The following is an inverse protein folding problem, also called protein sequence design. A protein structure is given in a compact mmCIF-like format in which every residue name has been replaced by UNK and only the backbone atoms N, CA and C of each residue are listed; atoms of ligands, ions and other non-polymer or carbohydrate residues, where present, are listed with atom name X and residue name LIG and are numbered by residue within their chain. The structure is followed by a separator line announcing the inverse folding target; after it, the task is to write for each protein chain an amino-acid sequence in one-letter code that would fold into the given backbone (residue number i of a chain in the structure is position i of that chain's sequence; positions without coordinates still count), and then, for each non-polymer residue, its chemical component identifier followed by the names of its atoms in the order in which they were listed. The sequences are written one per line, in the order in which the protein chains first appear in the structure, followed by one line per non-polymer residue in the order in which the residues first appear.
data_IF_001070095703
#
_entry.id   IF_001070095703
#
_cell.length_a   1.000
_cell.length_b   1.000
_cell.length_c   1.000
_cell.angle_alpha   90.00
_cell.angle_beta   90.00
_cell.angle_gamma   90.00
#
_symmetry.space_group_name_H-M   'P 1'
#
loop_
_entity.id
_entity.type
_entity.pdbx_description
1 polymer ?
#
# COMPACT_ATOMS: atom_id res chain seq x y z
N UNK A 1 20.58 -11.22 -17.11
CA UNK A 1 20.69 -9.69 -16.75
C UNK A 1 20.54 -9.82 -15.04
N UNK A 2 20.51 -8.46 -14.33
CA UNK A 2 20.29 -8.57 -13.01
C UNK A 2 19.97 -7.00 -12.96
N UNK A 3 19.36 -6.72 -12.14
CA UNK A 3 18.80 -5.70 -11.89
C UNK A 3 19.18 -5.37 -9.88
N UNK A 4 19.66 -4.28 -9.70
CA UNK A 4 19.40 -3.88 -8.03
C UNK A 4 18.62 -2.97 -7.71
N UNK A 5 17.46 -2.90 -7.05
CA UNK A 5 17.01 -2.18 -6.08
C UNK A 5 17.23 -1.13 -4.83
N UNK A 6 18.07 -0.24 -4.77
CA UNK A 6 17.98 0.21 -3.27
C UNK A 6 17.10 0.66 -2.17
N UNK A 7 16.85 -0.41 -1.46
CA UNK A 7 15.65 0.50 -0.83
C UNK A 7 15.94 2.14 -0.58
N UNK A 8 14.70 2.65 0.00
CA UNK A 8 13.80 2.34 -0.33
C UNK A 8 12.70 2.18 -1.49
N UNK A 9 13.73 2.34 -2.88
CA UNK A 9 12.52 2.64 -4.09
C UNK A 9 12.46 1.09 -4.66
N UNK A 10 12.79 -0.06 -4.02
CA UNK A 10 11.92 -1.60 -4.39
C UNK A 10 10.67 -1.66 -4.01
N UNK A 11 9.90 -2.42 -4.35
CA UNK A 11 8.33 -3.27 -4.26
C UNK A 11 8.36 -3.55 -2.68
N UNK A 12 8.97 -4.03 -2.02
CA UNK A 12 9.33 -4.50 -0.70
C UNK A 12 9.38 -3.02 0.55
N UNK A 13 10.39 -2.27 0.01
CA UNK A 13 11.00 -1.26 0.50
C UNK A 13 12.29 -1.69 0.97
N UNK A 14 12.78 -2.59 1.22
CA UNK A 14 14.51 -3.33 1.49
C UNK A 14 14.86 -3.56 0.18
N UNK A 15 16.17 -3.61 0.30
CA UNK A 15 16.90 -3.89 -0.72
C UNK A 15 16.90 -5.39 -1.41
N UNK A 16 16.76 -4.90 -2.64
CA UNK A 16 16.12 -6.22 -4.10
C UNK A 16 16.95 -6.48 -4.98
N UNK A 17 17.49 -7.30 -5.31
CA UNK A 17 18.02 -7.69 -6.24
C UNK A 17 16.82 -9.09 -7.22
N UNK A 18 17.07 -8.74 -8.73
CA UNK A 18 15.98 -9.30 -9.52
C UNK A 18 17.34 -10.03 -10.46
N UNK A 19 17.28 -11.33 -10.34
CA UNK A 19 17.65 -12.05 -11.59
C UNK A 19 16.67 -12.34 -12.90
N UNK A 20 17.21 -11.77 -13.70
CA UNK A 20 16.70 -11.93 -15.26
C UNK A 20 17.52 -13.06 -15.76
N UNK A 21 17.20 -14.23 -15.64
CA UNK A 21 17.90 -15.32 -16.19
C UNK A 21 17.32 -16.62 -17.32
N UNK A 22 17.34 -17.10 -17.94
CA UNK A 22 16.47 -17.74 -19.22
C UNK A 22 15.74 -18.86 -18.40
N UNK A 23 14.22 -19.44 -18.58
CA UNK A 23 13.66 -19.75 -17.98
C UNK A 23 13.67 -21.28 -18.06
N UNK A 24 14.81 -21.95 -18.35
CA UNK A 24 15.07 -23.24 -18.51
C UNK A 24 15.21 -23.55 -16.64
N UNK A 25 14.29 -25.25 -16.68
CA UNK A 25 14.14 -25.33 -15.22
C UNK A 25 15.82 -25.69 -14.43
N UNK A 26 16.66 -26.31 -16.06
CA UNK A 26 18.01 -26.57 -14.84
C UNK A 26 18.39 -24.77 -14.60
N UNK A 27 18.36 -23.98 -15.10
CA UNK A 27 19.13 -22.70 -14.92
C UNK A 27 18.54 -22.57 -13.56
N UNK A 28 17.38 -22.02 -13.53
CA UNK A 28 16.58 -21.91 -12.87
C UNK A 28 17.06 -22.73 -11.49
N UNK A 29 17.16 -23.91 -11.37
CA UNK A 29 17.46 -24.50 -9.98
C UNK A 29 19.19 -24.41 -9.87
N UNK A 30 19.98 -24.25 -10.72
CA UNK A 30 21.70 -24.21 -10.07
C UNK A 30 21.35 -22.58 -9.82
N UNK A 31 20.62 -21.79 -9.99
CA UNK A 31 20.38 -20.38 -9.70
C UNK A 31 20.31 -20.47 -7.91
N UNK A 32 19.02 -21.26 -7.67
CA UNK A 32 18.56 -21.72 -6.51
C UNK A 32 19.54 -22.06 -5.81
N UNK A 33 20.19 -23.40 -6.22
CA UNK A 33 21.23 -23.89 -5.42
C UNK A 33 22.00 -23.62 -4.78
N UNK A 34 23.10 -22.59 -5.82
CA UNK A 34 24.27 -21.64 -5.77
C UNK A 34 23.70 -20.63 -4.77
N UNK A 35 22.18 -19.82 -4.82
CA UNK A 35 21.52 -19.06 -4.08
C UNK A 35 21.64 -19.86 -2.51
N UNK A 36 20.78 -20.96 -2.07
CA UNK A 36 21.50 -21.56 -1.20
C UNK A 36 22.74 -22.11 -0.20
N UNK A 37 23.69 -22.52 -1.30
CA UNK A 37 25.08 -22.29 -0.56
C UNK A 37 25.96 -21.30 -0.49
N UNK A 38 25.48 -19.68 -0.91
CA UNK A 38 25.99 -18.71 -0.23
C UNK A 38 26.00 -18.58 1.50
N UNK A 39 27.18 -18.52 1.36
CA UNK A 39 27.54 -17.82 3.33
C UNK A 39 26.86 -16.93 3.91
N UNK A 40 26.12 -16.36 3.50
CA UNK A 40 25.41 -15.37 3.65
C UNK A 40 24.02 -15.54 4.78
N UNK A 41 24.34 -15.74 5.69
CA UNK A 41 23.41 -16.30 7.01
C UNK A 41 21.81 -15.97 7.16
N UNK A 42 21.13 -15.37 6.20
CA UNK A 42 19.73 -14.85 5.50
C UNK A 42 18.93 -15.19 4.50
N UNK A 43 19.90 -16.08 3.91
CA UNK A 43 19.26 -16.55 2.52
C UNK A 43 17.99 -17.58 2.68
N UNK A 44 17.22 -16.99 2.49
CA UNK A 44 15.73 -18.78 2.63
C UNK A 44 14.54 -18.80 1.82
N UNK A 45 13.88 -19.39 1.27
CA UNK A 45 12.99 -19.27 0.26
C UNK A 45 11.83 -18.58 1.06
N UNK A 46 11.15 -17.75 -0.01
CA UNK A 46 10.00 -16.71 0.42
C UNK A 46 8.92 -17.38 0.87
N UNK A 47 8.03 -17.77 1.76
CA UNK A 47 6.61 -17.60 1.82
C UNK A 47 5.69 -17.15 1.10
N UNK A 48 4.56 -17.97 1.04
CA UNK A 48 4.08 -17.36 0.02
C UNK A 48 3.09 -16.07 0.38
N UNK A 49 3.51 -15.06 -0.77
CA UNK A 49 3.14 -13.80 -0.65
C UNK A 49 3.70 -13.06 0.62
N UNK A 50 5.06 -13.69 1.06
CA UNK A 50 5.98 -12.69 1.78
C UNK A 50 6.28 -11.16 1.54
N UNK A 51 6.62 -11.45 0.17
CA UNK A 51 7.29 -9.70 -0.54
C UNK A 51 5.98 -8.94 -0.38
N UNK A 52 4.38 -9.10 -0.51
CA UNK A 52 3.65 -8.32 -0.57
C UNK A 52 3.46 -8.01 1.15
N UNK A 53 3.68 -8.69 2.13
CA UNK A 53 3.24 -8.60 3.14
C UNK A 53 4.62 -7.56 3.49
N UNK A 54 6.09 -8.00 3.47
CA UNK A 54 6.66 -7.02 3.18
C UNK A 54 6.82 -5.58 2.98
N UNK A 55 5.94 -5.67 1.97
CA UNK A 55 5.89 -3.98 1.49
C UNK A 55 4.66 -3.83 2.02
N UNK A 56 3.51 -4.27 2.61
CA UNK A 56 2.55 -3.41 3.47
C UNK A 56 3.50 -3.51 4.99
N UNK A 57 4.28 -3.95 5.49
CA UNK A 57 4.77 -3.52 6.65
C UNK A 57 5.99 -2.49 6.65
N UNK A 58 6.28 -2.00 5.43
CA UNK A 58 7.45 -0.80 5.12
C UNK A 58 6.16 -0.03 4.63
N UNK A 59 5.23 -0.27 4.55
CA UNK A 59 4.02 1.28 4.46
C UNK A 59 3.99 1.30 2.47
N UNK A 60 4.65 0.52 2.09
CA UNK A 60 4.73 0.18 0.50
C UNK A 60 3.55 0.10 -0.17
N UNK A 61 2.67 -0.47 0.41
CA UNK A 61 0.91 -0.92 -0.09
C UNK A 61 0.23 -0.87 1.46
N UNK A 62 -1.19 -0.34 1.06
CA UNK A 62 -2.31 -1.01 2.52
C UNK A 62 -2.94 -2.27 1.60
N UNK A 63 -3.98 -2.58 2.71
CA UNK A 63 -4.92 -3.66 2.75
C UNK A 63 -5.58 -3.92 1.50
N UNK A 64 -5.86 -2.50 1.18
CA UNK A 64 -7.03 -2.25 -0.54
C UNK A 64 -6.14 -2.66 -1.41
N UNK A 65 -4.63 -2.50 -1.62
CA UNK A 65 -4.04 -2.10 -2.33
C UNK A 65 -3.24 -4.13 -2.60
N UNK A 66 -3.28 -4.48 -1.35
CA UNK A 66 -2.55 -5.63 -1.36
C UNK A 66 -4.07 -6.79 -1.97
N UNK A 67 -5.24 -6.24 -1.70
CA UNK A 67 -6.48 -6.98 -2.22
C UNK A 67 -6.68 -6.88 -3.68
N UNK A 68 -6.77 -5.49 -3.75
CA UNK A 68 -6.54 -5.18 -5.68
C UNK A 68 -5.18 -5.85 -6.30
N UNK A 69 -3.85 -6.27 -5.78
CA UNK A 69 -3.16 -7.22 -6.20
C UNK A 69 -3.40 -8.12 -6.39
N UNK A 70 -4.22 -8.67 -5.48
CA UNK A 70 -4.47 -10.42 -5.73
C UNK A 70 -5.55 -10.64 -6.81
N UNK A 71 -6.51 -9.74 -6.88
CA UNK A 71 -7.69 -9.22 -7.74
C UNK A 71 -6.89 -9.30 -8.81
N UNK A 72 -6.11 -8.59 -9.30
CA UNK A 72 -5.38 -8.21 -10.71
C UNK A 72 -4.63 -9.48 -10.82
N UNK A 73 -3.77 -10.20 -10.21
CA UNK A 73 -3.36 -11.42 -10.42
C UNK A 73 -4.32 -12.37 -10.72
N UNK A 74 -5.72 -12.72 -10.49
CA UNK A 74 -6.80 -13.51 -10.40
C UNK A 74 -7.79 -13.02 -11.57
N UNK A 75 -7.50 -11.91 -12.39
CA UNK A 75 -8.07 -11.51 -13.66
C UNK A 75 -8.38 -11.93 -14.36
N UNK A 76 -9.94 -12.67 -15.07
CA UNK A 76 -9.52 -13.64 -15.87
C UNK A 76 -10.71 -12.46 -17.48
N UNK A 77 -11.46 -11.32 -17.00
CA UNK A 77 -11.62 -10.37 -17.52
C UNK A 77 -11.20 -9.25 -17.70
N UNK A 78 -11.27 -8.57 -18.92
CA UNK A 78 -10.58 -7.28 -18.97
C UNK A 78 -11.90 -6.16 -17.59
N UNK A 79 -12.87 -6.44 -17.72
CA UNK A 79 -13.34 -5.32 -16.31
C UNK A 79 -12.70 -5.34 -15.42
N UNK A 80 -13.00 -6.82 -14.56
CA UNK A 80 -11.84 -7.25 -13.36
C UNK A 80 -10.40 -6.68 -13.51
N UNK A 81 -9.94 -7.03 -14.61
CA UNK A 81 -8.26 -6.32 -14.57
C UNK A 81 -8.49 -4.97 -14.58
N UNK A 82 -9.62 -4.12 -14.91
CA UNK A 82 -9.67 -2.64 -14.77
C UNK A 82 -9.81 -2.75 -13.52
N UNK A 83 -10.73 -3.21 -12.92
CA UNK A 83 -11.27 -2.91 -11.22
C UNK A 83 -10.21 -3.27 -10.30
N UNK A 84 -9.31 -4.03 -10.57
CA UNK A 84 -8.28 -4.69 -9.58
C UNK A 84 -7.32 -3.57 -9.77
N UNK A 85 -7.26 -2.81 -10.77
CA UNK A 85 -6.41 -1.94 -10.93
C UNK A 85 -6.57 -0.91 -10.28
N UNK A 86 -7.51 -0.15 -10.55
CA UNK A 86 -8.00 0.48 -9.79
C UNK A 86 -8.10 0.85 -7.93
N UNK A 87 -8.49 -0.55 -7.59
CA UNK A 87 -7.80 -0.87 -6.39
C UNK A 87 -6.63 -0.72 -5.90
N UNK A 88 -6.01 -1.08 -6.56
CA UNK A 88 -3.95 -1.89 -6.64
C UNK A 88 -3.50 -0.47 -6.59
N UNK A 89 -3.15 0.24 -4.76
CA UNK A 89 -2.42 1.88 -5.25
C UNK A 89 -1.23 1.11 -4.68
N UNK A 90 -0.12 1.06 -5.34
CA UNK A 90 0.82 1.64 -5.05
C UNK A 90 1.81 3.01 -4.55
N UNK A 91 1.88 2.46 -3.11
CA UNK A 91 2.11 4.29 -2.64
C UNK A 91 3.58 4.25 -3.31
N UNK A 92 3.60 5.21 -4.16
CA UNK A 92 4.53 6.25 -4.80
C UNK A 92 5.45 7.10 -3.75
N UNK A 93 6.07 6.43 -2.68
CA UNK A 93 6.57 7.31 -1.74
C UNK A 93 7.66 8.26 -2.91
N UNK A 94 7.00 9.50 -3.19
CA UNK A 94 8.02 10.73 -3.73
C UNK A 94 9.08 10.28 -4.91
N UNK A 95 8.06 9.61 -6.07
CA UNK A 95 8.77 9.95 -7.43
C UNK A 95 7.84 11.07 -7.70
N UNK A 96 8.95 12.41 -7.52
CA UNK A 96 8.40 13.63 -8.60
C UNK A 96 8.45 13.76 -9.91
N UNK A 97 8.38 12.51 -10.67
CA UNK A 97 8.64 12.77 -11.78
C UNK A 97 7.25 12.12 -12.59
N UNK A 98 6.74 11.94 -12.27
CA UNK A 98 5.03 11.75 -12.82
C UNK A 98 3.60 12.47 -12.19
N UNK A 99 3.61 13.38 -12.42
CA UNK A 99 2.26 14.47 -11.56
C UNK A 99 1.20 14.05 -12.80
N UNK A 100 1.15 13.39 -13.75
CA UNK A 100 0.43 13.05 -14.57
C UNK A 100 -0.48 11.63 -14.73
N UNK A 101 0.29 11.18 -13.77
CA UNK A 101 -0.22 9.62 -13.93
C UNK A 101 -1.25 9.31 -12.04
N UNK A 102 -0.77 10.74 -10.99
CA UNK A 102 -1.12 10.41 -9.89
C UNK A 102 -2.43 10.49 -9.71
N UNK A 103 -3.05 10.79 -10.57
CA UNK A 103 -5.12 10.86 -10.80
C UNK A 103 -5.79 9.28 -11.17
N UNK A 104 -4.90 8.19 -11.48
CA UNK A 104 -4.97 6.92 -12.51
C UNK A 104 -4.98 6.25 -10.81
N UNK A 105 -3.80 6.44 -10.26
CA UNK A 105 -3.46 5.03 -9.07
C UNK A 105 -3.77 6.09 -7.92
N UNK A 106 -5.34 6.22 -7.87
CA UNK A 106 -5.43 7.34 -6.30
C UNK A 106 -6.18 6.07 -5.08
N UNK A 107 -6.08 5.22 -5.51
CA UNK A 107 -6.90 4.09 -4.23
C UNK A 107 -7.95 4.79 -3.84
N UNK A 108 -9.16 4.68 -4.80
CA UNK A 108 -10.31 5.13 -4.59
C UNK A 108 -11.12 4.81 -3.58
N UNK A 109 -11.10 3.51 -3.43
CA UNK A 109 -11.11 2.97 -2.01
C UNK A 109 -10.54 3.53 -0.66
N UNK A 110 -9.46 3.49 -0.87
CA UNK A 110 -8.66 4.33 0.08
C UNK A 110 -8.84 5.64 0.83
N UNK A 111 -9.30 6.66 -0.19
CA UNK A 111 -9.75 7.52 -0.06
C UNK A 111 -11.75 7.87 0.23
N UNK A 112 -11.71 6.86 0.48
CA UNK A 112 -13.42 6.93 1.09
C UNK A 112 -13.49 6.43 2.27
N UNK A 113 -12.92 5.47 2.38
CA UNK A 113 -12.28 4.79 3.73
C UNK A 113 -11.40 5.82 4.55
N UNK A 114 -10.66 6.65 4.46
CA UNK A 114 -10.07 7.76 5.06
C UNK A 114 -11.12 9.24 5.32
N UNK A 115 -11.81 9.38 3.85
CA UNK A 115 -12.73 10.32 4.30
C UNK A 115 -14.10 9.98 5.62
N UNK A 116 -14.44 8.88 5.38
CA UNK A 116 -15.53 8.40 6.50
C UNK A 116 -15.05 8.54 7.55
N UNK A 117 -13.22 7.37 7.89
CA UNK A 117 -12.66 7.55 9.36
C UNK A 117 -12.42 8.99 9.84
N UNK A 118 -12.28 10.11 9.08
CA UNK A 118 -12.10 11.66 9.43
C UNK A 118 -13.17 12.30 10.01
N UNK A 119 -14.44 12.01 9.09
CA UNK A 119 -15.96 12.85 9.61
C UNK A 119 -16.45 11.49 11.02
N UNK A 120 -15.84 10.74 10.94
CA UNK A 120 -16.38 9.61 12.47
C UNK A 120 -15.71 10.15 13.71
N UNK A 121 -13.64 10.28 13.19
CA UNK A 121 -12.92 10.89 14.27
C UNK A 121 -13.52 12.63 14.80
N UNK A 122 -13.72 13.65 13.81
CA UNK A 122 -14.30 14.52 14.35
C UNK A 122 -15.35 14.28 15.31
N UNK A 123 -16.77 13.65 14.38
CA UNK A 123 -18.04 13.58 15.67
C UNK A 123 -17.85 12.97 16.62
N UNK A 124 -16.58 12.09 16.95
CA UNK A 124 -15.88 11.44 18.07
C UNK A 124 -15.63 12.49 19.30
N UNK A 125 -14.79 13.63 18.34
CA UNK A 125 -14.00 14.70 19.54
C UNK A 125 -15.01 15.75 19.65
N UNK A 126 -15.92 16.28 18.75
CA UNK A 126 -17.27 16.75 19.35
C UNK A 126 -18.03 16.14 20.16
N UNK A 127 -18.02 14.80 20.29
CA UNK A 127 -19.07 14.40 21.51
C UNK A 127 -18.08 14.23 22.42
N UNK A 128 -16.80 13.75 22.49
CA UNK A 128 -16.08 13.83 23.83
C UNK A 128 -15.93 15.30 24.41
N UNK A 129 -15.50 16.17 23.68
CA UNK A 129 -15.65 17.46 24.07
C UNK A 129 -16.74 17.95 24.67
N UNK A 130 -18.44 17.55 24.21
CA UNK A 130 -19.63 18.00 25.48
C UNK A 130 -19.41 17.11 26.32
N UNK A 131 -18.79 15.94 26.42
CA UNK A 131 -19.06 15.25 27.91
C UNK A 131 -18.06 15.82 28.84
N UNK A 132 -16.94 16.19 28.17
CA UNK A 132 -15.67 16.77 29.14
C UNK A 132 -15.85 18.16 29.54
N UNK A 133 -16.91 19.11 29.03
CA UNK A 133 -17.02 20.63 29.13
C UNK A 133 -18.31 20.96 29.04
N UNK A 134 -19.24 20.05 29.10
CA UNK A 134 -20.72 20.12 29.18
C UNK A 134 -21.51 20.69 29.95
N UNK A 135 -20.63 20.91 31.39
CA UNK A 135 -21.25 21.99 32.51
C UNK A 135 -20.51 23.45 32.60
N UNK A 136 -19.62 23.37 31.42
CA UNK A 136 -18.82 24.79 32.25
C UNK A 136 -19.23 25.95 30.54
N UNK A 137 -19.39 25.48 29.35
CA UNK A 137 -19.94 26.19 28.17
C UNK A 137 -20.84 25.95 27.64
N UNK A 138 -22.08 26.78 27.70
CA UNK A 138 -23.45 26.15 26.99
C UNK A 138 -22.86 27.73 25.92
N UNK A 139 -22.53 27.99 25.34
CA UNK A 139 -21.76 28.58 24.34
C UNK A 139 -20.94 28.33 22.89
N UNK A 140 -20.87 26.89 22.48
CA UNK A 140 -19.74 26.67 21.89
C UNK A 140 -20.24 26.14 20.21
N UNK A 141 -21.60 26.16 20.43
CA UNK A 141 -22.47 25.80 19.50
C UNK A 141 -22.81 26.40 18.34
N UNK A 142 -22.20 28.16 18.49
CA UNK A 142 -22.44 29.47 17.04
C UNK A 142 -21.15 29.42 17.00
N UNK A 143 -19.90 28.96 17.74
CA UNK A 143 -18.80 29.38 17.00
C UNK A 143 -18.02 28.68 15.91
N UNK A 144 -18.47 27.51 15.49
CA UNK A 144 -17.53 26.43 14.88
C UNK A 144 -18.36 26.29 13.61
N UNK A 145 -19.52 26.51 12.76
CA UNK A 145 -19.91 26.55 11.73
C UNK A 145 -20.00 27.76 10.85
N UNK A 146 -19.27 27.72 10.09
CA UNK A 146 -19.80 28.75 8.87
C UNK A 146 -20.40 27.99 7.76
N UNK A 147 -21.51 28.25 7.75
CA UNK A 147 -22.15 28.07 6.20
C UNK A 147 -23.82 27.56 6.89
N UNK A 148 -24.51 27.69 8.09
CA UNK A 148 -26.00 27.84 7.58
C UNK A 148 -26.55 28.82 6.68
N UNK A 149 -26.92 29.05 5.73
CA UNK A 149 -27.85 29.65 5.18
C UNK A 149 -28.19 28.89 3.52
#
# INVERSE_FOLDING_TARGET
MVVYFPGPHSFTGDDVVEYHIHGGKAVINGLLTALNNCSVERIRQAEPGEFAKRAFYNGKLDLTSLEGLSDLINSETEAQRKQAFRQMTVILYKIQLFPLFKHILKGDLKNLYDNWRQRVIEALAYTNAVIDFGEEEMDVADTILPGKR
#
